data_IF_901525965758
#
_entry.id   IF_901525965758
#
_cell.length_a   1.000
_cell.length_b   1.000
_cell.length_c   1.000
_cell.angle_alpha   90.00
_cell.angle_beta   90.00
_cell.angle_gamma   90.00
#
_symmetry.space_group_name_H-M   'P 1'
#
loop_
_entity.id
_entity.type
_entity.pdbx_description
1 polymer ?
#
# COMPACT_ATOMS: atom_id res chain seq x y z
N UNK A 1 -12.17 -2.22 18.81
CA UNK A 1 -11.37 -1.26 17.52
C UNK A 1 -11.61 -2.24 15.72
N UNK A 2 -12.21 -1.68 14.94
CA UNK A 2 -12.74 -2.28 14.05
C UNK A 2 -11.59 -1.97 13.06
N UNK A 3 -11.06 -3.60 12.41
CA UNK A 3 -9.67 -3.87 12.17
C UNK A 3 -10.22 -4.41 10.40
N UNK A 4 -9.63 -3.80 9.60
CA UNK A 4 -9.65 -4.80 7.91
C UNK A 4 -8.19 -4.96 7.62
N UNK A 5 -8.55 -6.10 6.48
CA UNK A 5 -7.56 -6.45 5.71
C UNK A 5 -8.03 -6.04 4.64
N UNK A 6 -7.12 -5.14 3.51
CA UNK A 6 -7.33 -5.01 2.18
C UNK A 6 -6.29 -5.43 1.25
N UNK A 7 -6.80 -5.94 0.19
CA UNK A 7 -5.74 -6.38 -1.22
C UNK A 7 -6.15 -5.50 -2.23
N UNK A 8 -5.62 -5.41 -3.34
CA UNK A 8 -6.09 -4.71 -4.73
C UNK A 8 -5.57 -6.00 -5.99
N UNK A 9 -6.27 -5.88 -6.85
CA UNK A 9 -6.03 -6.77 -7.93
C UNK A 9 -6.64 -6.13 -9.02
N UNK A 10 -5.79 -6.18 -10.39
CA UNK A 10 -6.59 -5.33 -11.43
C UNK A 10 -5.81 -6.47 -12.78
N UNK A 11 -6.89 -6.59 -13.58
CA UNK A 11 -6.40 -7.22 -14.80
C UNK A 11 -6.89 -8.72 -14.49
N UNK A 12 -6.75 -9.38 -15.82
CA UNK A 12 -6.82 -11.13 -15.20
C UNK A 12 -5.54 -11.97 -14.80
N UNK A 13 -4.86 -11.51 -15.20
CA UNK A 13 -3.18 -12.35 -14.58
C UNK A 13 -3.19 -11.95 -13.36
N UNK A 14 -3.68 -10.93 -12.43
CA UNK A 14 -3.59 -10.28 -10.87
C UNK A 14 -4.83 -10.78 -10.58
N UNK A 15 -5.74 -11.23 -10.91
CA UNK A 15 -7.25 -12.12 -10.37
C UNK A 15 -6.73 -13.00 -10.50
N UNK A 16 -6.20 -14.30 -10.56
CA UNK A 16 -5.69 -15.16 -11.49
C UNK A 16 -4.31 -15.36 -10.14
N UNK A 17 -3.63 -14.98 -9.70
CA UNK A 17 -2.93 -14.51 -8.31
C UNK A 17 -3.69 -13.96 -7.13
N UNK A 18 -4.22 -13.63 -7.17
CA UNK A 18 -5.20 -13.25 -5.99
C UNK A 18 -6.16 -14.25 -5.77
N UNK A 19 -6.49 -15.38 -6.75
CA UNK A 19 -7.52 -16.74 -6.62
C UNK A 19 -6.29 -17.54 -5.65
N UNK A 20 -5.10 -17.28 -5.82
CA UNK A 20 -3.83 -18.13 -5.23
C UNK A 20 -3.55 -17.88 -3.40
N UNK A 21 -4.10 -16.62 -3.59
CA UNK A 21 -3.45 -15.75 -2.23
C UNK A 21 -4.56 -15.38 -1.34
N UNK A 22 -5.29 -15.46 -1.48
CA UNK A 22 -7.24 -14.62 -0.87
C UNK A 22 -7.21 -15.67 -0.11
N UNK A 23 -6.98 -17.38 -0.19
CA UNK A 23 -8.11 -18.14 1.22
C UNK A 23 -6.92 -17.86 1.92
N UNK A 24 -5.77 -17.87 1.60
CA UNK A 24 -4.63 -16.98 3.16
C UNK A 24 -4.85 -16.33 3.49
N UNK A 25 -5.40 -15.26 3.17
CA UNK A 25 -5.85 -14.18 3.45
C UNK A 25 -7.12 -14.14 4.27
N UNK A 26 -8.08 -14.88 3.61
CA UNK A 26 -9.54 -14.85 4.44
C UNK A 26 -9.21 -15.73 5.54
N UNK A 27 -8.20 -16.37 5.42
CA UNK A 27 -8.17 -17.39 6.63
C UNK A 27 -7.16 -16.69 7.82
N UNK A 28 -6.50 -15.89 7.54
CA UNK A 28 -5.48 -14.93 8.46
C UNK A 28 -6.59 -13.86 9.39
N UNK A 29 -7.65 -13.19 8.36
CA UNK A 29 -8.82 -12.31 8.77
C UNK A 29 -9.97 -13.42 9.47
N UNK A 30 -10.33 -14.40 9.06
CA UNK A 30 -11.15 -15.84 10.35
C UNK A 30 -10.27 -15.34 11.68
N UNK A 31 -9.42 -15.74 11.37
CA UNK A 31 -8.31 -16.53 13.05
C UNK A 31 -8.14 -15.55 13.65
N UNK A 32 -8.02 -13.81 12.95
CA UNK A 32 -8.04 -12.65 14.05
C UNK A 32 -8.98 -11.49 14.03
N UNK A 33 -10.08 -12.15 13.26
CA UNK A 33 -10.99 -11.51 13.45
C UNK A 33 -11.32 -9.57 13.46
N UNK A 34 -10.77 -10.02 11.62
CA UNK A 34 -11.16 -8.61 10.78
C UNK A 34 -11.66 -9.17 9.58
N UNK A 35 -12.42 -7.93 9.80
CA UNK A 35 -13.02 -7.45 7.71
C UNK A 35 -11.79 -7.99 6.88
N UNK A 36 -12.36 -8.56 5.44
CA UNK A 36 -11.58 -8.87 4.41
C UNK A 36 -12.32 -7.55 3.53
N UNK A 37 -11.86 -7.04 2.41
CA UNK A 37 -11.87 -5.99 1.04
C UNK A 37 -10.93 -6.23 0.48
N UNK A 38 -10.79 -6.57 -0.75
CA UNK A 38 -10.92 -7.15 -2.00
C UNK A 38 -11.25 -5.71 -3.48
N UNK A 39 -10.47 -4.99 -3.45
CA UNK A 39 -10.12 -3.75 -4.77
C UNK A 39 -9.69 -4.77 -5.97
N UNK A 40 -10.97 -5.02 -6.41
CA UNK A 40 -10.86 -5.49 -8.10
C UNK A 40 -11.00 -5.09 -9.35
N UNK A 41 -11.13 -3.84 -9.19
CA UNK A 41 -11.24 -2.57 -9.83
C UNK A 41 -10.80 -1.39 -9.88
N UNK A 42 -10.04 -0.78 -10.73
CA UNK A 42 -8.91 0.56 -10.61
C UNK A 42 -9.67 1.65 -9.96
N UNK A 43 -9.08 2.35 -8.82
CA UNK A 43 -9.94 3.81 -8.47
C UNK A 43 -9.15 5.01 -8.81
N UNK A 44 -7.83 4.56 -9.29
CA UNK A 44 -7.04 5.76 -9.52
C UNK A 44 -6.44 5.24 -10.71
N UNK A 45 -5.39 5.99 -11.09
CA UNK A 45 -4.07 6.03 -12.62
C UNK A 45 -3.31 6.66 -11.70
N UNK A 46 -2.16 6.03 -11.66
CA UNK A 46 -1.39 4.61 -12.26
C UNK A 46 -2.47 3.95 -11.36
N UNK A 47 -2.98 2.53 -11.95
CA UNK A 47 -3.38 1.98 -10.91
C UNK A 47 -2.85 0.83 -9.38
N UNK A 48 -1.74 1.62 -9.60
CA UNK A 48 -1.03 0.72 -8.18
C UNK A 48 -1.60 2.00 -7.19
N UNK A 49 -2.04 3.11 -7.69
CA UNK A 49 -2.31 4.04 -6.04
C UNK A 49 -4.00 3.80 -5.79
N UNK A 50 -4.50 2.50 -6.49
CA UNK A 50 -6.11 2.67 -5.97
C UNK A 50 -6.23 2.29 -4.59
N UNK A 51 -4.67 1.81 -3.76
CA UNK A 51 -4.51 1.95 -2.36
C UNK A 51 -4.66 2.93 -1.76
N UNK A 52 -4.50 4.04 -2.27
CA UNK A 52 -4.94 5.12 -2.21
C UNK A 52 -6.08 5.58 -0.93
N UNK A 53 -7.50 5.13 -1.53
CA UNK A 53 -8.27 4.81 -1.06
C UNK A 53 -9.06 4.63 0.36
N UNK A 54 -7.82 3.69 0.85
CA UNK A 54 -7.81 3.52 2.76
C UNK A 54 -8.31 4.29 3.78
N UNK A 55 -7.98 5.50 3.67
CA UNK A 55 -8.45 6.47 4.38
C UNK A 55 -9.94 6.68 4.19
N UNK A 56 -10.96 6.68 3.07
CA UNK A 56 -12.41 6.72 2.74
C UNK A 56 -12.69 5.64 2.75
N UNK A 57 -12.05 4.11 3.40
CA UNK A 57 -13.09 3.53 3.45
C UNK A 57 -12.99 3.07 5.04
N UNK A 58 -11.57 3.91 5.53
CA UNK A 58 -11.63 3.99 7.17
C UNK A 58 -12.47 4.91 7.86
N UNK A 59 -13.07 5.95 7.29
CA UNK A 59 -13.80 7.21 7.08
C UNK A 59 -15.58 6.70 7.19
N UNK A 60 -15.27 6.07 5.75
CA UNK A 60 -17.08 5.43 5.61
C UNK A 60 -17.73 4.32 6.03
N UNK A 61 -16.62 3.61 6.53
CA UNK A 61 -16.56 1.98 7.12
C UNK A 61 -16.30 1.95 8.62
N UNK A 62 -15.61 2.52 9.33
CA UNK A 62 -15.36 3.17 10.52
C UNK A 62 -14.37 2.46 10.75
N UNK A 63 -13.51 2.05 10.24
CA UNK A 63 -12.42 1.21 10.56
C UNK A 63 -11.14 2.07 11.20
N UNK A 64 -10.69 1.50 12.16
CA UNK A 64 -9.64 2.15 12.81
C UNK A 64 -8.20 1.45 12.29
N UNK A 65 -8.13 0.49 12.28
CA UNK A 65 -7.02 0.53 11.20
C UNK A 65 -6.61 -0.78 10.17
N UNK A 66 -5.83 -0.55 9.34
CA UNK A 66 -5.52 -1.43 8.12
C UNK A 66 -4.76 -1.66 7.81
N UNK A 67 -4.56 -3.39 7.77
CA UNK A 67 -3.45 -4.24 7.21
C UNK A 67 -3.84 -4.38 5.56
N UNK A 68 -2.95 -3.34 4.74
CA UNK A 68 -2.55 -3.84 3.49
C UNK A 68 -1.75 -4.83 3.06
N UNK A 69 -2.24 -5.57 1.93
CA UNK A 69 -1.36 -6.46 1.46
C UNK A 69 -1.76 -6.38 0.09
N UNK A 70 -0.59 -6.67 -0.68
CA UNK A 70 -0.50 -7.18 -2.38
C UNK A 70 -1.11 -8.77 -2.68
N UNK A 71 -1.48 -8.02 -3.83
CA UNK A 71 -1.95 -9.35 -4.13
C UNK A 71 -1.40 -10.58 -4.28
N UNK A 72 -0.17 -10.63 -4.44
CA UNK A 72 0.81 -11.87 -4.37
C UNK A 72 1.79 -11.92 -3.23
N UNK A 73 0.70 -11.60 -2.25
CA UNK A 73 1.46 -12.08 -0.63
C UNK A 73 0.88 -13.04 -0.21
N UNK A 74 1.35 -14.21 0.55
CA UNK A 74 1.09 -15.77 0.95
C UNK A 74 1.45 -15.43 2.29
N UNK A 75 0.19 -15.75 3.17
CA UNK A 75 -0.18 -15.66 4.36
C UNK A 75 0.20 -16.69 4.80
N UNK A 76 1.09 -16.53 6.25
CA UNK A 76 1.07 -18.25 6.66
C UNK A 76 0.49 -18.51 7.60
N UNK A 77 -0.19 -19.75 7.93
CA UNK A 77 -1.24 -20.36 8.82
C UNK A 77 -0.85 -19.67 10.31
N UNK A 78 0.40 -19.60 10.94
CA UNK A 78 1.08 -18.87 11.93
C UNK A 78 1.26 -17.73 11.97
N UNK A 79 1.10 -16.69 10.93
CA UNK A 79 1.12 -15.33 11.21
C UNK A 79 0.38 -14.96 12.34
N UNK A 80 0.99 -14.04 13.29
CA UNK A 80 0.51 -13.69 14.62
C UNK A 80 -0.43 -12.50 14.03
N UNK A 81 -1.36 -11.51 14.80
CA UNK A 81 -1.99 -10.44 14.57
C UNK A 81 -0.89 -9.06 14.21
N UNK A 82 -0.25 -8.95 12.97
CA UNK A 82 0.38 -8.22 12.75
C UNK A 82 -0.34 -6.84 12.88
N UNK A 83 -1.62 -6.45 12.70
CA UNK A 83 -2.11 -5.09 13.12
C UNK A 83 -2.07 -5.02 14.72
N UNK A 84 -1.50 -5.79 15.50
CA UNK A 84 -1.17 -4.88 17.02
C UNK A 84 0.53 -4.49 16.82
N UNK A 85 1.01 -4.23 16.30
CA UNK A 85 2.54 -4.31 15.75
C UNK A 85 2.42 -2.35 15.35
N UNK A 86 1.64 -2.07 15.10
CA UNK A 86 1.64 -0.68 14.84
C UNK A 86 1.08 0.02 15.83
N UNK A 87 1.87 0.94 16.82
CA UNK A 87 1.36 2.47 16.93
C UNK A 87 0.82 3.32 16.21
N UNK A 88 1.32 3.60 14.82
CA UNK A 88 0.63 4.54 13.75
C UNK A 88 0.96 3.75 11.92
N UNK A 89 1.88 3.64 11.97
CA UNK A 89 2.10 2.84 10.67
C UNK A 89 3.85 1.99 11.02
N UNK A 90 3.57 0.70 10.21
CA UNK A 90 4.12 -0.32 10.42
C UNK A 90 4.46 -0.79 9.00
N UNK A 91 5.43 -1.04 8.53
CA UNK A 91 5.97 -1.98 6.85
C UNK A 91 7.33 -2.08 7.32
N UNK A 92 7.53 -3.41 6.54
CA UNK A 92 9.21 -3.76 6.23
C UNK A 92 10.31 -2.81 5.79
N UNK A 93 11.62 -2.75 6.35
CA UNK A 93 12.56 -1.78 5.76
C UNK A 93 12.97 -2.90 5.49
N UNK A 94 12.80 -2.89 3.60
CA UNK A 94 13.15 -3.74 2.38
C UNK A 94 14.84 -3.48 2.67
N UNK A 95 15.12 -1.90 2.45
CA UNK A 95 16.15 -1.10 2.83
C UNK A 95 17.69 -1.90 4.05
N UNK A 96 17.27 -2.63 4.37
CA UNK A 96 18.43 -3.24 5.53
C UNK A 96 18.75 -4.38 4.63
N UNK A 97 18.10 -5.12 3.94
CA UNK A 97 18.01 -5.71 2.76
C UNK A 97 18.74 -5.89 1.29
N UNK A 98 18.29 -4.91 0.72
CA UNK A 98 18.05 -4.43 -0.52
C UNK A 98 18.27 -3.06 -0.73
N UNK A 99 19.41 -2.34 -0.60
CA UNK A 99 20.09 -1.17 -0.89
C UNK A 99 19.16 0.02 -2.09
N UNK A 100 17.99 0.31 -1.14
CA UNK A 100 17.31 1.38 -2.53
C UNK A 100 17.45 2.73 -2.38
N UNK A 101 18.54 2.80 -1.15
CA UNK A 101 18.35 4.79 -0.68
C UNK A 101 19.53 5.31 -1.94
N UNK A 102 19.84 4.85 -2.70
CA UNK A 102 20.82 5.35 -3.55
C UNK A 102 19.72 5.79 -4.80
N UNK A 103 18.79 5.14 -4.81
CA UNK A 103 17.56 5.34 -5.87
C UNK A 103 16.89 6.59 -5.26
N UNK A 104 16.50 6.12 -4.23
CA UNK A 104 15.35 7.12 -3.93
C UNK A 104 15.96 8.82 -3.82
N UNK A 105 17.42 8.91 -3.54
CA UNK A 105 17.87 10.10 -3.47
C UNK A 105 18.31 10.35 -5.11
N UNK A 106 18.51 9.91 -5.85
CA UNK A 106 18.50 10.37 -7.33
C UNK A 106 17.32 10.70 -7.96
N UNK A 107 16.11 9.79 -7.23
CA UNK A 107 14.82 10.49 -8.05
C UNK A 107 14.92 11.81 -7.26
N UNK A 108 14.72 11.88 -6.01
CA UNK A 108 14.42 12.99 -5.21
C UNK A 108 15.41 14.34 -6.31
N UNK A 109 16.80 14.02 -6.37
CA UNK A 109 17.50 15.16 -7.41
C UNK A 109 17.11 15.35 -8.71
N UNK A 110 16.27 14.34 -9.26
CA UNK A 110 15.69 14.90 -10.87
C UNK A 110 14.21 15.46 -9.92
N UNK A 111 13.79 15.42 -9.64
CA UNK A 111 12.84 16.57 -8.86
C UNK A 111 13.29 18.04 -8.22
N UNK A 112 14.44 18.08 -7.75
CA UNK A 112 15.30 19.12 -7.64
C UNK A 112 15.18 19.38 -6.08
N UNK A 113 14.96 18.43 -5.41
CA UNK A 113 14.67 17.98 -3.94
C UNK A 113 16.05 17.39 -3.77
N UNK A 114 16.62 17.36 -2.61
CA UNK A 114 17.87 16.59 -1.67
C UNK A 114 17.29 15.72 -0.30
N UNK A 115 17.30 14.46 -0.75
CA UNK A 115 16.99 13.84 0.47
C UNK A 115 18.11 12.74 1.19
N UNK A 116 18.03 12.75 1.90
CA UNK A 116 19.20 11.29 2.87
C UNK A 116 18.23 10.11 3.52
N UNK A 117 17.86 9.63 2.20
CA UNK A 117 16.94 8.67 2.97
C UNK A 117 17.40 7.54 4.09
N UNK A 118 16.58 7.50 5.49
CA UNK A 118 16.96 6.38 6.31
C UNK A 118 16.89 5.09 6.08
N UNK A 119 15.57 4.88 5.53
CA UNK A 119 14.70 3.38 5.09
C UNK A 119 14.23 3.53 3.74
N UNK A 120 14.07 2.25 3.69
CA UNK A 120 13.23 2.31 2.54
C UNK A 120 12.40 1.28 2.47
N UNK A 121 11.01 1.58 2.47
CA UNK A 121 9.93 0.21 2.95
C UNK A 121 9.50 -0.41 1.54
N UNK A 122 9.20 -1.67 1.72
CA UNK A 122 8.13 -2.04 0.07
C UNK A 122 6.45 -1.82 1.07
N UNK A 123 5.86 -1.28 0.25
CA UNK A 123 4.18 -0.88 0.62
C UNK A 123 3.36 -1.90 0.12
N UNK A 124 3.75 -3.30 0.01
CA UNK A 124 3.17 -4.58 -0.83
C UNK A 124 2.34 -5.13 0.67
N UNK A 125 3.29 -4.53 1.83
CA UNK A 125 2.54 -4.96 3.31
C UNK A 125 3.11 -3.94 3.88
N UNK A 126 1.66 -3.41 4.62
CA UNK A 126 1.75 -2.12 5.72
C UNK A 126 0.86 -1.96 6.72
N UNK A 127 1.02 -1.87 7.81
CA UNK A 127 -0.46 -1.74 9.00
C UNK A 127 -0.48 -0.08 9.10
N UNK A 128 -1.50 0.29 9.34
CA UNK A 128 -1.73 1.62 9.40
C UNK A 128 -3.22 2.35 9.84
N UNK A 129 -2.83 2.76 11.40
CA UNK A 129 -4.10 3.44 12.18
C UNK A 129 -4.53 4.44 11.51
N UNK A 130 -6.10 4.96 12.11
CA UNK A 130 -6.58 6.24 11.37
C UNK A 130 -6.20 7.54 12.06
N UNK A 131 -5.52 7.39 13.06
CA UNK A 131 -4.73 8.56 13.34
C UNK A 131 -3.91 9.15 12.33
N UNK A 132 -3.29 8.34 11.54
CA UNK A 132 -2.00 8.83 10.36
C UNK A 132 -2.78 8.38 8.91
N UNK A 133 -4.33 8.53 8.92
CA UNK A 133 -4.64 8.24 7.18
C UNK A 133 -4.17 9.46 6.31
N UNK A 134 -3.54 10.96 7.33
CA UNK A 134 -3.32 11.86 6.00
C UNK A 134 -1.72 11.51 5.51
N UNK A 135 -0.93 10.07 5.88
CA UNK A 135 -0.23 9.52 4.82
C UNK A 135 -0.51 9.26 3.38
N UNK A 136 -1.86 8.93 2.97
CA UNK A 136 -2.40 8.83 1.65
C UNK A 136 -2.40 9.86 0.93
N UNK A 137 -2.45 11.06 1.53
CA UNK A 137 -2.70 12.43 0.69
C UNK A 137 -1.74 12.27 -0.71
N UNK A 138 -2.25 12.58 -1.43
CA UNK A 138 -1.69 12.98 -3.10
C UNK A 138 -0.87 14.22 -2.75
N UNK A 139 0.31 14.47 -2.80
CA UNK A 139 0.93 15.79 -3.19
C UNK A 139 -0.17 16.52 -3.75
N UNK A 140 -0.54 18.07 -3.32
CA UNK A 140 -1.56 18.75 -4.06
C UNK A 140 -0.81 18.78 -5.69
N UNK A 141 -1.59 18.60 -6.37
CA UNK A 141 -1.12 17.99 -7.86
C UNK A 141 -1.42 19.52 -8.43
N UNK A 142 -0.03 20.26 -8.52
CA UNK A 142 -0.15 21.72 -8.62
C UNK A 142 0.60 21.12 -9.93
N UNK A 143 -0.93 21.98 -10.98
CA UNK A 143 0.28 22.47 -12.24
C UNK A 143 1.26 22.32 -12.80
N UNK A 144 1.44 20.93 -13.30
CA UNK A 144 3.22 20.94 -13.94
C UNK A 144 2.16 20.49 -15.32
N UNK A 145 2.26 21.67 -15.99
CA UNK A 145 2.19 21.11 -17.86
C UNK A 145 3.27 20.40 -18.43
N UNK A 146 3.37 19.15 -17.87
CA UNK A 146 4.55 18.70 -18.66
C UNK A 146 4.10 17.70 -19.98
N UNK A 147 2.98 17.42 -20.57
CA UNK A 147 2.87 16.41 -21.49
C UNK A 147 2.61 17.45 -22.46
N UNK A 148 3.87 18.07 -22.72
CA UNK A 148 4.25 18.53 -24.08
C UNK A 148 5.75 17.76 -24.19
N UNK A 149 5.77 16.90 -24.28
CA UNK A 149 7.12 15.90 -25.87
C UNK A 149 6.79 17.11 -26.65
N UNK A 150 7.40 17.60 -26.85
CA UNK A 150 7.68 17.98 -28.73
C UNK A 150 8.13 16.56 -29.01
N UNK A 151 7.60 16.75 -30.07
CA UNK A 151 8.09 15.26 -30.94
C UNK A 151 8.94 16.46 -32.09
N UNK A 152 9.72 16.65 -31.60
CA UNK A 152 11.17 17.09 -32.71
C UNK A 152 12.27 15.62 -32.63
N UNK A 153 12.03 15.23 -33.37
CA UNK A 153 12.77 14.64 -34.50
C UNK A 153 11.63 14.01 -35.68
#
# INVERSE_FOLDING_TARGET
MKKVVVTQAFGDDWLEVLNLTRPRMEAYCKRHEQDFISIEKPLAHPVQYSKLIIPHLMTTKGYDVVTFLDADVLVTLDCPDISKDAEKFCAFDEGAYLDRKPGMAALARAFGYKIEPRFYVNTGVFVVTKSVAGIFAQPPIGLFPNLTRHSTA
#
